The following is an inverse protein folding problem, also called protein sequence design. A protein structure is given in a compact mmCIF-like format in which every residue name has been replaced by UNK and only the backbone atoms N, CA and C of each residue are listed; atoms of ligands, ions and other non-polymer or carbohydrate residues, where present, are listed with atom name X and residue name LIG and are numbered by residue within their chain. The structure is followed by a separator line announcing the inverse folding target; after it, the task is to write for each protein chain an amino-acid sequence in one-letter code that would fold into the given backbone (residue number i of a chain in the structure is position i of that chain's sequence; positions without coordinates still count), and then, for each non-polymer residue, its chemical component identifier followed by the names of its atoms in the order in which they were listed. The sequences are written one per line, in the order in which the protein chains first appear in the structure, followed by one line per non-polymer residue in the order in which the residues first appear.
data_IF_813883813240
#
_entry.id   IF_813883813240
#
_cell.length_a   1.000
_cell.length_b   1.000
_cell.length_c   1.000
_cell.angle_alpha   90.00
_cell.angle_beta   90.00
_cell.angle_gamma   90.00
#
_symmetry.space_group_name_H-M   'P 1'
#
loop_
_entity.id
_entity.type
_entity.pdbx_description
1 polymer ?
#
# COMPACT_ATOMS: atom_id res chain seq x y z
N UNK A 1 -11.59 -4.32 -14.85
CA UNK A 1 -10.97 -5.85 -15.51
C UNK A 1 -9.74 -4.76 -16.21
N UNK A 2 -8.69 -4.76 -15.72
CA UNK A 2 -7.74 -4.26 -16.75
C UNK A 2 -7.10 -5.54 -17.84
N UNK A 3 -7.82 -5.82 -18.36
CA UNK A 3 -7.36 -6.96 -19.59
C UNK A 3 -6.91 -8.06 -18.92
N UNK A 4 -6.84 -8.41 -17.93
CA UNK A 4 -6.48 -9.60 -17.47
C UNK A 4 -7.54 -11.13 -17.24
N UNK A 5 -8.55 -10.93 -17.74
CA UNK A 5 -9.68 -11.87 -17.98
C UNK A 5 -9.03 -12.93 -18.53
N UNK A 6 -9.24 -14.57 -18.41
CA UNK A 6 -8.49 -15.26 -18.13
C UNK A 6 -7.29 -15.52 -18.52
N UNK A 7 -6.69 -15.05 -18.19
CA UNK A 7 -4.90 -14.64 -17.62
C UNK A 7 -4.50 -15.02 -16.76
N UNK A 8 -3.53 -15.59 -16.33
CA UNK A 8 -2.55 -15.67 -14.98
C UNK A 8 -3.15 -14.51 -14.03
N UNK A 9 -3.37 -13.60 -14.73
CA UNK A 9 -3.09 -12.38 -13.81
C UNK A 9 -4.45 -11.90 -13.16
N UNK A 10 -5.28 -12.76 -13.31
CA UNK A 10 -6.96 -12.71 -13.12
C UNK A 10 -6.45 -13.12 -11.00
N UNK A 11 -5.89 -13.90 -11.40
CA UNK A 11 -5.23 -14.35 -9.70
C UNK A 11 -4.99 -13.21 -9.42
N UNK A 12 -4.07 -12.42 -10.16
CA UNK A 12 -3.48 -11.12 -9.16
C UNK A 12 -4.72 -10.53 -8.97
N UNK A 13 -5.79 -10.06 -9.41
CA UNK A 13 -6.96 -9.06 -9.51
C UNK A 13 -7.76 -9.68 -8.13
N UNK A 14 -8.11 -11.22 -8.07
CA UNK A 14 -8.24 -11.69 -6.95
C UNK A 14 -7.78 -11.14 -5.66
N UNK A 15 -6.62 -11.48 -5.46
CA UNK A 15 -5.47 -11.51 -4.14
C UNK A 15 -5.63 -10.19 -3.98
N UNK A 16 -4.98 -9.22 -5.08
CA UNK A 16 -4.88 -8.00 -4.41
C UNK A 16 -6.13 -6.98 -4.23
N UNK A 17 -7.62 -7.75 -4.69
CA UNK A 17 -8.89 -6.40 -4.41
C UNK A 17 -9.37 -7.23 -3.61
N UNK A 18 -10.13 -8.26 -3.96
CA UNK A 18 -11.70 -8.64 -3.07
C UNK A 18 -11.34 -9.38 -1.69
N UNK A 19 -9.91 -10.24 -2.22
CA UNK A 19 -9.19 -10.87 -0.68
C UNK A 19 -8.87 -10.03 0.02
N UNK A 20 -7.91 -9.56 -0.29
CA UNK A 20 -7.32 -8.33 0.62
C UNK A 20 -8.43 -7.57 1.33
N UNK A 21 -9.32 -7.19 0.67
CA UNK A 21 -10.37 -6.26 1.62
C UNK A 21 -10.76 -7.28 2.65
N UNK A 22 -11.63 -8.67 2.30
CA UNK A 22 -11.90 -9.30 3.20
C UNK A 22 -11.33 -9.67 4.24
N UNK A 23 -9.82 -10.01 4.28
CA UNK A 23 -9.06 -10.65 5.31
C UNK A 23 -8.83 -9.29 5.96
N UNK A 24 -9.00 -7.67 5.74
CA UNK A 24 -8.35 -6.82 6.49
C UNK A 24 -10.04 -6.52 7.07
N UNK A 25 -11.07 -6.57 6.67
CA UNK A 25 -12.23 -6.26 7.28
C UNK A 25 -12.33 -7.54 8.27
N UNK A 26 -12.32 -8.88 8.31
CA UNK A 26 -12.10 -9.93 9.65
C UNK A 26 -11.02 -9.29 10.40
N UNK A 27 -10.00 -8.76 10.17
CA UNK A 27 -8.99 -7.95 11.20
C UNK A 27 -9.65 -6.82 11.53
N UNK A 28 -10.67 -6.45 11.04
CA UNK A 28 -10.50 -5.18 11.84
C UNK A 28 -11.70 -5.26 11.99
N UNK A 29 -12.89 -6.49 12.65
CA UNK A 29 -13.68 -6.78 13.12
C UNK A 29 -13.52 -7.66 14.58
N UNK A 30 -11.94 -8.22 14.31
CA UNK A 30 -11.87 -9.33 15.61
C UNK A 30 -11.27 -8.23 15.90
N UNK A 31 -10.24 -7.00 15.61
CA UNK A 31 -10.15 -6.04 16.38
C UNK A 31 -10.12 -5.15 17.54
N UNK A 32 -11.91 -5.21 17.16
CA UNK A 32 -13.49 -4.47 17.65
C UNK A 32 -14.31 -5.16 18.24
N UNK A 33 -14.47 -6.16 18.06
CA UNK A 33 -15.28 -7.14 18.82
C UNK A 33 -13.95 -8.44 20.86
N UNK A 34 -12.84 -8.09 19.72
CA UNK A 34 -12.09 -8.78 20.66
C UNK A 34 -11.30 -7.88 22.16
N UNK A 35 -12.21 -7.70 23.08
CA UNK A 35 -11.36 -6.84 24.20
C UNK A 35 -10.79 -7.29 24.85
N UNK A 36 -10.03 -9.04 24.73
CA UNK A 36 -9.20 -9.34 25.63
C UNK A 36 -7.83 -8.82 25.87
N UNK A 37 -6.83 -9.11 26.47
CA UNK A 37 -5.27 -8.87 26.42
C UNK A 37 -4.40 -9.34 25.63
N UNK A 38 -3.73 -9.20 24.86
CA UNK A 38 -2.56 -9.57 24.29
C UNK A 38 -2.27 -10.85 24.74
N UNK A 39 -1.94 -12.45 24.02
CA UNK A 39 -1.14 -13.11 24.05
C UNK A 39 0.24 -13.20 24.39
N UNK A 40 0.24 -13.06 26.26
CA UNK A 40 1.46 -13.20 26.43
C UNK A 40 2.45 -14.28 25.68
N UNK A 41 1.94 -15.14 25.42
CA UNK A 41 3.03 -16.62 24.75
C UNK A 41 3.33 -16.20 23.20
N UNK A 42 2.78 -15.44 22.95
CA UNK A 42 3.45 -14.41 21.18
C UNK A 42 4.68 -13.33 22.17
N UNK A 43 4.40 -13.08 23.02
CA UNK A 43 5.34 -11.92 23.24
C UNK A 43 6.49 -12.50 23.87
N UNK A 44 7.91 -12.16 23.38
CA UNK A 44 9.21 -12.30 23.07
C UNK A 44 10.18 -10.82 23.84
N UNK A 45 10.09 -11.24 25.01
CA UNK A 45 10.56 -10.12 26.69
C UNK A 45 12.17 -9.72 25.94
N UNK A 46 12.90 -10.74 25.35
CA UNK A 46 14.26 -10.38 25.41
C UNK A 46 14.45 -9.90 23.76
N UNK A 47 13.49 -9.90 22.17
CA UNK A 47 13.47 -8.67 21.87
C UNK A 47 12.46 -7.82 21.38
N UNK A 48 11.57 -7.69 23.14
CA UNK A 48 11.06 -6.91 22.77
C UNK A 48 10.08 -7.32 21.81
N UNK A 49 9.12 -8.34 21.33
CA UNK A 49 8.62 -8.49 19.68
C UNK A 49 7.45 -9.15 20.22
N UNK A 50 6.01 -8.75 19.29
CA UNK A 50 5.19 -9.40 19.85
C UNK A 50 4.94 -10.18 17.93
N UNK A 51 4.54 -11.66 18.14
CA UNK A 51 4.40 -12.17 17.14
C UNK A 51 2.88 -12.56 16.45
N UNK A 52 2.82 -11.76 14.84
CA UNK A 52 1.57 -11.03 14.70
C UNK A 52 1.29 -11.94 13.67
N UNK A 53 1.76 -12.55 13.05
CA UNK A 53 2.00 -13.75 11.89
C UNK A 53 2.85 -15.17 12.21
N UNK A 54 2.61 -16.36 11.47
CA UNK A 54 1.34 -16.76 11.67
C UNK A 54 0.24 -16.59 12.88
N UNK A 55 -1.06 -16.49 12.66
CA UNK A 55 -1.92 -16.80 14.02
C UNK A 55 -2.36 -18.42 14.32
N UNK A 56 -2.49 -19.08 12.81
CA UNK A 56 -3.08 -19.97 12.80
C UNK A 56 -2.78 -21.10 12.48
N UNK A 57 -2.84 -22.43 12.41
CA UNK A 57 -2.63 -23.85 11.95
C UNK A 57 -2.18 -23.58 10.13
N UNK A 58 -3.99 -23.25 9.40
CA UNK A 58 -4.09 -22.93 8.35
C UNK A 58 -2.85 -21.95 8.00
N UNK A 59 -2.62 -20.84 8.14
CA UNK A 59 -1.95 -19.81 7.82
C UNK A 59 -0.23 -20.45 8.01
N UNK A 60 -0.34 -21.17 9.03
CA UNK A 60 1.09 -21.67 9.00
C UNK A 60 1.48 -22.82 7.34
N UNK A 61 0.75 -23.61 7.44
CA UNK A 61 0.54 -24.83 6.73
C UNK A 61 0.65 -23.89 5.26
N UNK A 62 -0.03 -22.94 4.76
CA UNK A 62 -0.57 -22.22 3.36
C UNK A 62 0.83 -21.29 3.28
N UNK A 63 1.91 -20.66 4.85
CA UNK A 63 3.18 -19.80 4.32
C UNK A 63 4.05 -20.53 5.44
N UNK A 64 4.56 -21.51 5.36
CA UNK A 64 5.61 -22.58 5.84
C UNK A 64 6.92 -21.65 6.17
N UNK A 65 7.09 -20.61 5.33
CA UNK A 65 8.55 -19.76 5.80
C UNK A 65 8.11 -18.76 5.81
N UNK A 66 6.80 -17.84 5.99
CA UNK A 66 6.89 -16.58 6.53
C UNK A 66 6.47 -16.24 8.24
N UNK A 67 6.91 -15.12 8.65
CA UNK A 67 6.94 -14.67 9.98
C UNK A 67 6.85 -13.49 10.02
N UNK A 68 6.11 -13.05 10.78
CA UNK A 68 5.72 -11.48 10.98
C UNK A 68 5.96 -11.44 12.77
N UNK A 69 6.76 -10.47 13.17
CA UNK A 69 6.64 -9.52 14.37
C UNK A 69 6.74 -8.29 14.61
N UNK A 70 6.19 -8.01 15.24
CA UNK A 70 6.50 -6.08 16.21
C UNK A 70 7.59 -6.09 17.08
N UNK A 71 8.13 -5.78 16.47
CA UNK A 71 9.25 -4.92 17.61
C UNK A 71 9.02 -3.49 18.05
N UNK A 72 8.84 -3.49 19.38
CA UNK A 72 8.44 -2.09 20.18
C UNK A 72 9.63 -2.03 20.86
N UNK A 73 9.41 -0.42 20.99
CA UNK A 73 10.64 0.52 21.81
C UNK A 73 11.22 -0.36 22.90
N UNK A 74 12.64 -0.17 23.45
CA UNK A 74 13.03 -1.49 24.64
C UNK A 74 12.59 -0.34 25.71
N UNK A 75 12.04 0.40 25.69
CA UNK A 75 11.42 1.10 27.10
C UNK A 75 9.96 0.78 27.30
N UNK A 76 9.38 0.29 26.37
CA UNK A 76 7.86 -0.30 26.30
C UNK A 76 7.95 -1.34 27.29
N UNK A 77 7.09 -1.48 28.41
CA UNK A 77 6.79 -3.17 28.87
C UNK A 77 5.51 -3.70 28.02
N UNK A 78 5.42 -4.57 28.69
CA UNK A 78 4.25 -5.64 27.77
C UNK A 78 3.26 -5.30 28.37
N UNK A 79 3.02 -4.66 29.48
CA UNK A 79 1.43 -4.11 30.15
C UNK A 79 1.67 -2.61 29.10
N UNK A 80 2.86 -1.79 28.79
CA UNK A 80 2.44 -0.22 28.21
C UNK A 80 2.21 -0.47 27.20
N UNK A 81 2.58 -1.65 26.31
CA UNK A 81 2.23 -2.09 24.68
C UNK A 81 0.77 -2.89 24.68
N UNK A 82 0.32 -3.56 26.27
CA UNK A 82 -0.78 -3.95 25.88
C UNK A 82 -1.90 -3.20 26.21
N UNK A 83 -1.49 -2.15 26.68
CA UNK A 83 -2.42 -0.38 27.52
C UNK A 83 -2.97 -0.10 26.23
N UNK A 84 -1.97 0.36 25.59
CA UNK A 84 -1.50 1.35 24.36
C UNK A 84 -2.33 0.57 22.68
N UNK A 85 -1.98 -0.82 22.52
CA UNK A 85 -2.71 -1.30 21.76
C UNK A 85 -4.31 -1.08 21.40
N UNK A 86 -4.59 -1.19 20.13
CA UNK A 86 -5.77 -0.84 19.80
C UNK A 86 -6.23 0.76 19.56
N UNK A 87 -5.81 1.54 18.48
CA UNK A 87 -5.55 2.60 18.55
C UNK A 87 -7.46 3.12 18.41
N UNK A 88 -8.01 2.19 17.68
CA UNK A 88 -9.84 2.03 17.51
C UNK A 88 -10.39 2.06 18.33
N UNK A 89 -9.45 1.52 19.83
CA UNK A 89 -10.68 1.72 21.15
C UNK A 89 -10.34 3.12 22.18
N UNK A 90 -9.50 3.54 21.54
CA UNK A 90 -9.43 4.66 22.10
C UNK A 90 -10.46 5.81 21.57
N UNK A 91 -11.12 6.19 22.89
CA UNK A 91 -12.15 6.81 22.97
C UNK A 91 -12.26 8.85 23.10
N UNK A 92 -11.12 9.54 22.95
CA UNK A 92 -10.56 10.35 23.45
C UNK A 92 -9.97 11.33 21.85
N UNK A 93 -10.54 10.69 20.85
CA UNK A 93 -9.84 11.49 19.49
C UNK A 93 -11.33 12.14 19.39
N UNK A 94 -10.59 13.36 18.69
CA UNK A 94 -11.23 14.28 18.20
C UNK A 94 -12.41 14.36 17.01
N UNK A 95 -13.33 14.35 16.92
CA UNK A 95 -13.69 13.96 15.34
C UNK A 95 -13.21 14.70 13.86
N UNK A 96 -13.35 13.83 13.02
CA UNK A 96 -12.45 14.45 12.32
C UNK A 96 -13.12 13.77 10.76
N UNK A 97 -12.65 14.99 9.35
CA UNK A 97 -13.30 14.37 8.30
C UNK A 97 -11.98 13.87 7.69
N UNK A 98 -11.46 12.76 7.26
CA UNK A 98 -10.49 12.10 6.04
C UNK A 98 -10.60 12.43 4.81
N UNK A 99 -10.05 13.32 3.91
CA UNK A 99 -10.16 12.86 2.33
C UNK A 99 -9.48 11.70 2.15
N UNK A 100 -9.55 11.19 1.64
CA UNK A 100 -9.37 9.50 0.78
C UNK A 100 -9.06 9.82 -0.53
N UNK A 101 -7.44 10.41 -1.09
CA UNK A 101 -7.62 10.19 -2.53
C UNK A 101 -6.79 8.99 -2.94
N UNK A 102 -7.96 8.16 -3.37
CA UNK A 102 -7.71 6.70 -3.70
C UNK A 102 -6.51 6.19 -4.85
N UNK A 103 -6.54 5.19 -4.28
CA UNK A 103 -5.06 4.74 -5.50
C UNK A 103 -5.91 4.43 -6.57
N UNK A 104 -4.97 4.26 -7.78
CA UNK A 104 -5.22 3.75 -8.73
C UNK A 104 -5.20 2.26 -9.67
N UNK A 105 -4.20 1.66 -8.61
CA UNK A 105 -3.67 0.22 -9.52
C UNK A 105 -3.87 -0.70 -8.95
N UNK A 106 -4.74 -0.38 -7.67
CA UNK A 106 -5.36 -2.13 -7.20
C UNK A 106 -6.64 -1.26 -6.08
N UNK A 107 -7.73 -2.24 -6.86
CA UNK A 107 -8.84 -2.02 -6.18
C UNK A 107 -8.83 -1.92 -5.19
N UNK A 108 -8.25 -3.02 -3.99
CA UNK A 108 -8.65 -2.80 -2.50
C UNK A 108 -7.55 -1.89 -1.73
N UNK A 109 -6.70 -1.23 -2.57
CA UNK A 109 -6.27 0.37 -1.61
C UNK A 109 -7.23 1.00 -1.56
N UNK A 110 -7.88 1.28 -2.43
CA UNK A 110 -8.67 2.57 -1.42
C UNK A 110 -9.96 1.84 -0.66
N UNK A 111 -9.99 0.69 -0.32
CA UNK A 111 -10.96 0.28 0.47
C UNK A 111 -10.28 0.18 1.94
N UNK A 112 -8.83 -0.33 2.09
CA UNK A 112 -7.64 -0.54 2.87
C UNK A 112 -7.67 1.05 3.41
N UNK A 113 -7.23 1.90 2.70
CA UNK A 113 -7.56 3.24 3.33
C UNK A 113 -8.34 3.75 3.95
N UNK A 114 -9.73 3.75 3.63
CA UNK A 114 -11.25 3.96 3.99
C UNK A 114 -11.08 2.84 5.39
N UNK A 115 -10.80 1.96 5.87
CA UNK A 115 -11.37 1.28 6.64
C UNK A 115 -10.44 1.22 7.76
N UNK A 116 -8.77 1.90 7.88
CA UNK A 116 -8.02 2.59 8.64
C UNK A 116 -8.35 3.80 8.50
N UNK A 117 -8.80 5.03 7.80
CA UNK A 117 -8.97 5.80 8.85
C UNK A 117 -10.52 6.37 9.53
N UNK A 118 -11.41 5.26 8.93
CA UNK A 118 -12.54 5.03 9.67
C UNK A 118 -12.51 4.69 10.89
N UNK A 119 -11.72 3.17 11.28
CA UNK A 119 -11.92 2.47 12.22
C UNK A 119 -10.21 2.90 13.33
N UNK A 120 -9.31 2.33 12.74
CA UNK A 120 -8.15 3.16 13.29
C UNK A 120 -8.27 4.63 13.83
N UNK A 121 -8.57 5.40 12.70
CA UNK A 121 -8.46 7.51 13.65
C UNK A 121 -9.91 7.65 13.80
N UNK A 122 -10.76 6.58 13.54
CA UNK A 122 -12.19 7.46 14.03
C UNK A 122 -12.86 8.62 12.87
N UNK A 123 -12.39 8.59 12.26
CA UNK A 123 -12.25 9.56 11.32
C UNK A 123 -14.20 9.83 10.46
N UNK A 124 -14.84 10.72 9.74
CA UNK A 124 -15.59 10.28 8.44
C UNK A 124 -14.80 10.21 7.45
N UNK A 125 -15.54 9.61 6.33
CA UNK A 125 -14.23 9.42 5.17
C UNK A 125 -15.39 10.12 3.98
N UNK A 126 -14.41 11.32 3.63
CA UNK A 126 -14.54 11.12 1.86
C UNK A 126 -13.48 10.90 0.75
N UNK A 127 -14.19 9.51 0.57
CA UNK A 127 -13.32 9.00 -0.41
C UNK A 127 -13.85 9.28 -1.86
N UNK A 128 -12.59 10.05 -2.28
CA UNK A 128 -12.73 10.76 -3.53
C UNK A 128 -11.92 9.27 -4.16
N UNK A 129 -11.90 8.68 -5.29
CA UNK A 129 -11.68 7.61 -6.72
C UNK A 129 -11.12 8.08 -7.37
N UNK A 130 -10.04 7.58 -7.80
CA UNK A 130 -8.89 7.83 -8.52
C UNK A 130 -9.79 7.64 -10.31
N UNK A 131 -9.57 8.89 -11.01
CA UNK A 131 -9.99 8.36 -12.21
C UNK A 131 -10.09 7.60 -13.12
N UNK A 132 -8.91 6.55 -13.15
CA UNK A 132 -8.67 4.86 -13.73
C UNK A 132 -9.80 4.07 -12.94
N UNK A 133 -9.97 4.31 -11.82
CA UNK A 133 -11.23 3.57 -10.66
C UNK A 133 -12.59 4.11 -10.85
N UNK A 134 -12.87 4.70 -11.32
CA UNK A 134 -14.36 5.84 -11.38
C UNK A 134 -15.43 5.05 -11.65
N UNK A 135 -14.82 3.12 -12.57
CA UNK A 135 -16.37 2.24 -13.16
C UNK A 135 -16.25 1.57 -11.58
N UNK A 136 -15.79 1.56 -10.53
CA UNK A 136 -15.68 0.68 -9.43
C UNK A 136 -17.06 1.60 -8.10
N UNK A 137 -17.08 2.97 -8.57
CA UNK A 137 -18.23 3.51 -7.49
C UNK A 137 -19.02 2.95 -7.53
N UNK A 138 -19.83 2.39 -8.09
CA UNK A 138 -21.18 1.63 -7.63
C UNK A 138 -20.80 0.68 -6.93
N UNK A 139 -19.54 0.16 -6.85
CA UNK A 139 -19.30 -1.47 -6.44
C UNK A 139 -18.19 -0.52 -4.84
N UNK A 140 -18.26 0.08 -4.68
CA UNK A 140 -18.03 0.69 -3.52
C UNK A 140 -19.06 1.11 -2.64
N UNK A 141 -19.67 2.21 -3.46
CA UNK A 141 -21.14 2.44 -2.74
C UNK A 141 -21.87 1.03 -2.25
N UNK A 142 -21.89 -0.25 -2.92
CA UNK A 142 -22.77 -1.25 -2.70
C UNK A 142 -21.82 -1.67 -1.12
N UNK A 143 -20.45 -1.89 -1.21
CA UNK A 143 -19.61 -2.42 -0.01
C UNK A 143 -19.72 -1.58 1.24
N UNK A 144 -19.90 -0.56 0.65
CA UNK A 144 -19.87 0.59 2.11
C UNK A 144 -21.51 1.22 2.80
N UNK A 145 -22.34 0.78 1.79
CA UNK A 145 -23.80 0.97 1.67
C UNK A 145 -24.17 1.29 3.30
N UNK A 146 -23.94 0.68 4.41
CA UNK A 146 -24.28 0.40 5.95
C UNK A 146 -23.31 1.92 6.45
N UNK A 147 -22.38 2.18 6.03
CA UNK A 147 -21.55 3.14 6.48
C UNK A 147 -22.00 4.80 5.98
N UNK A 148 -22.50 4.43 4.71
CA UNK A 148 -23.20 5.49 3.78
C UNK A 148 -24.78 6.62 4.67
N UNK A 149 -25.00 5.18 4.64
CA UNK A 149 -26.42 5.49 5.35
C UNK A 149 -26.68 5.77 6.60
N UNK A 150 -25.42 5.69 7.39
CA UNK A 150 -25.03 6.15 8.73
C UNK A 150 -24.20 7.82 8.54
N UNK A 151 -24.08 8.10 7.42
CA UNK A 151 -23.10 9.21 7.28
C UNK A 151 -21.62 9.33 7.64
N UNK A 152 -21.04 8.18 7.59
CA UNK A 152 -19.70 8.00 7.64
C UNK A 152 -18.81 7.94 6.77
N UNK A 153 -19.24 7.83 5.59
CA UNK A 153 -18.42 7.48 4.36
C UNK A 153 -19.48 8.08 3.16
N UNK A 154 -18.57 8.89 2.60
CA UNK A 154 -19.40 9.69 0.89
C UNK A 154 -18.11 9.10 0.16
N UNK A 155 -18.16 8.45 -0.90
CA UNK A 155 -17.98 8.13 -2.26
C UNK A 155 -18.18 9.05 -3.40
N UNK A 156 -16.96 9.95 -3.50
CA UNK A 156 -17.11 10.48 -4.95
C UNK A 156 -16.20 10.39 -6.20
N UNK A 157 -16.30 11.23 -7.20
CA UNK A 157 -15.03 10.78 -8.11
C UNK A 157 -15.57 12.58 -8.57
N UNK A 158 -14.22 12.63 -9.56
CA UNK A 158 -14.24 14.18 -9.58
C UNK A 158 -13.27 14.18 -10.32
N UNK A 159 -12.97 15.31 -10.99
CA UNK A 159 -11.51 16.13 -11.72
C UNK A 159 -10.55 16.28 -11.14
N UNK A 160 -9.09 16.96 -11.23
CA UNK A 160 -7.90 17.42 -10.43
C UNK A 160 -8.79 18.48 -9.93
N UNK A 161 -9.58 19.77 -10.41
CA UNK A 161 -9.75 20.96 -10.08
C UNK A 161 -10.60 20.58 -8.63
N UNK A 162 -11.51 19.29 -8.73
CA UNK A 162 -12.24 19.22 -7.76
C UNK A 162 -12.04 18.33 -6.46
N UNK A 163 -10.39 17.68 -6.87
CA UNK A 163 -9.61 17.30 -5.52
C UNK A 163 -8.93 18.29 -4.76
N UNK A 164 -8.06 19.28 -5.88
CA UNK A 164 -7.56 20.69 -5.48
C UNK A 164 -8.23 21.22 -4.51
N UNK A 165 -9.75 21.58 -5.11
CA UNK A 165 -11.01 21.84 -3.96
C UNK A 165 -10.81 21.21 -2.83
N UNK A 166 -11.46 19.91 -3.04
CA UNK A 166 -11.56 19.29 -1.64
C UNK A 166 -10.58 19.20 -0.58
N UNK A 167 -9.32 19.66 -0.91
CA UNK A 167 -7.81 19.22 -0.30
C UNK A 167 -8.03 20.48 0.45
N UNK A 168 -8.42 21.77 -0.26
CA UNK A 168 -8.39 23.01 0.69
C UNK A 168 -9.64 23.26 1.60
N UNK A 169 -10.62 22.41 1.14
CA UNK A 169 -11.91 22.86 1.97
C UNK A 169 -11.90 22.61 3.32
N UNK A 170 -12.37 24.00 4.38
CA UNK A 170 -12.05 23.81 5.48
C UNK A 170 -12.69 22.57 6.23
N UNK A 171 -13.57 22.34 6.02
CA UNK A 171 -14.31 20.71 6.16
C UNK A 171 -13.65 19.23 6.55
N UNK A 172 -12.20 19.92 5.92
CA UNK A 172 -11.55 18.46 5.66
C UNK A 172 -10.37 18.70 6.70
N UNK A 173 -10.05 18.25 7.77
CA UNK A 173 -9.38 17.92 9.14
C UNK A 173 -7.83 17.19 8.23
N UNK A 174 -8.25 16.20 7.99
CA UNK A 174 -6.76 15.44 7.09
C UNK A 174 -6.94 14.64 5.70
N UNK A 175 -5.92 14.75 5.07
CA UNK A 175 -5.66 14.17 3.66
C UNK A 175 -5.04 12.52 3.60
N UNK A 176 -5.39 11.79 3.33
CA UNK A 176 -4.72 10.57 2.52
C UNK A 176 -4.41 10.66 1.29
N UNK A 177 -3.20 9.84 0.78
CA UNK A 177 -3.05 10.26 -0.25
C UNK A 177 -2.42 8.79 -0.73
N UNK A 178 -2.79 8.10 -1.86
CA UNK A 178 -1.95 6.54 -1.74
C UNK A 178 -1.88 7.08 -3.61
N UNK A 179 -0.54 7.21 -4.15
CA UNK A 179 -0.25 8.40 -5.53
C UNK A 179 1.16 8.81 -5.89
N UNK A 180 1.24 9.79 -6.56
CA UNK A 180 2.53 10.17 -7.35
C UNK A 180 2.66 10.84 -6.05
N UNK A 181 4.42 11.06 -6.15
CA UNK A 181 5.35 12.21 -5.57
C UNK A 181 4.63 13.52 -6.02
N UNK A 182 4.36 13.49 -7.07
CA UNK A 182 4.07 14.85 -7.79
C UNK A 182 3.01 15.29 -7.56
N UNK A 183 1.84 14.67 -7.60
CA UNK A 183 0.46 14.92 -6.73
C UNK A 183 0.73 15.30 -5.22
N UNK A 184 1.59 14.90 -4.57
CA UNK A 184 1.70 14.92 -3.08
C UNK A 184 2.35 16.39 -2.81
N UNK A 185 2.88 16.52 -3.87
CA UNK A 185 3.79 17.79 -4.51
C UNK A 185 3.03 19.01 -4.41
N UNK A 186 2.32 19.09 -5.58
CA UNK A 186 1.37 19.91 -5.95
C UNK A 186 0.40 19.97 -4.65
N UNK A 187 -0.39 18.78 -3.74
CA UNK A 187 -1.34 19.20 -3.04
C UNK A 187 -0.66 20.39 -1.77
N UNK A 188 0.97 19.59 -1.55
CA UNK A 188 1.25 20.76 -0.10
C UNK A 188 2.17 22.02 -0.73
N UNK A 189 2.58 21.99 -1.83
CA UNK A 189 3.63 23.24 -1.84
C UNK A 189 3.03 23.71 -2.97
N UNK A 190 1.63 23.75 -4.23
CA UNK A 190 0.82 23.98 -4.90
C UNK A 190 1.88 23.78 -6.64
N UNK A 191 3.02 23.06 -6.62
CA UNK A 191 3.58 22.38 -7.36
C UNK A 191 4.70 22.19 -7.18
N UNK A 192 5.22 21.02 -8.65
CA UNK A 192 6.42 20.33 -8.46
C UNK A 192 7.73 20.24 -8.16
N UNK A 193 8.39 19.66 -7.41
CA UNK A 193 9.02 20.28 -6.31
C UNK A 193 10.75 19.84 -7.14
N UNK A 194 11.56 20.81 -7.87
CA UNK A 194 13.30 20.34 -8.60
C UNK A 194 13.88 19.66 -7.69
N UNK A 195 15.01 19.38 -8.11
CA UNK A 195 15.83 18.60 -7.44
C UNK A 195 16.45 19.76 -6.22
N UNK A 196 16.80 20.82 -6.76
CA UNK A 196 16.99 21.75 -5.76
C UNK A 196 15.96 22.18 -4.89
N UNK A 197 14.36 22.02 -5.15
CA UNK A 197 14.13 22.33 -4.10
C UNK A 197 14.12 21.73 -2.90
N UNK A 198 13.87 20.24 -3.50
CA UNK A 198 13.82 19.19 -2.39
C UNK A 198 15.14 18.79 -1.57
N UNK A 199 16.40 19.98 -2.00
CA UNK A 199 17.66 20.23 -1.19
C UNK A 199 17.06 20.78 0.10
N UNK A 200 16.37 21.88 -0.13
CA UNK A 200 15.88 22.66 1.14
C UNK A 200 14.94 21.66 2.17
N UNK A 201 16.03 22.60 3.24
CA UNK A 201 15.33 21.92 4.96
C UNK A 201 14.09 22.35 5.37
N UNK A 202 13.40 23.55 4.67
CA UNK A 202 12.05 24.30 4.90
C UNK A 202 11.68 24.75 3.75
N UNK A 203 10.76 24.45 3.09
CA UNK A 203 9.88 24.43 2.31
C UNK A 203 8.40 25.14 2.67
N UNK A 204 8.08 26.16 2.10
CA UNK A 204 6.60 26.40 2.57
C UNK A 204 5.66 26.39 2.01
N UNK A 205 4.96 25.24 2.57
CA UNK A 205 3.76 24.64 2.28
C UNK A 205 2.56 25.91 2.40
N UNK A 206 2.00 25.66 1.41
CA UNK A 206 0.25 26.43 0.84
C UNK A 206 -0.59 25.36 1.35
N UNK A 207 -0.80 24.14 1.65
CA UNK A 207 -1.69 23.21 2.51
C UNK A 207 -0.74 22.54 3.86
N UNK A 208 -1.26 23.34 4.93
CA UNK A 208 -0.88 22.66 6.63
C UNK A 208 -1.28 21.89 7.17
N UNK A 209 -2.95 21.54 6.25
CA UNK A 209 -3.21 19.64 7.10
C UNK A 209 -2.15 19.21 7.13
N UNK A 210 -2.52 18.09 8.33
CA UNK A 210 -2.07 16.79 8.43
C UNK A 210 -2.06 16.10 7.11
N UNK A 211 -1.28 15.64 6.52
CA UNK A 211 -1.32 14.72 5.28
C UNK A 211 -0.41 13.05 5.64
N UNK A 212 -0.88 12.04 5.47
CA UNK A 212 -0.17 11.30 5.27
C UNK A 212 -0.48 10.54 4.00
N UNK A 213 1.10 9.64 3.18
CA UNK A 213 0.82 9.16 1.99
C UNK A 213 1.48 8.13 1.66
N UNK A 214 1.13 7.45 0.86
CA UNK A 214 1.67 6.45 0.21
C UNK A 214 2.14 6.63 -1.22
N UNK A 215 3.47 6.92 -1.55
CA UNK A 215 4.55 7.09 -2.68
C UNK A 215 5.08 5.92 -3.22
N UNK A 216 5.16 6.09 -4.49
CA UNK A 216 6.03 5.70 -5.49
C UNK A 216 7.04 5.69 -5.21
N UNK A 217 7.88 4.49 -5.37
CA UNK A 217 9.48 4.20 -4.70
C UNK A 217 10.70 3.10 -5.86
N UNK A 218 11.97 3.20 -5.83
CA UNK A 218 12.77 2.78 -6.51
C UNK A 218 12.68 1.35 -6.58
N UNK A 219 12.53 0.75 -5.19
CA UNK A 219 12.79 -0.56 -4.53
C UNK A 219 13.74 -1.64 -5.22
N UNK A 220 15.06 -0.76 -4.64
CA UNK A 220 16.44 -1.74 -5.54
C UNK A 220 16.63 -3.28 -5.12
N UNK A 221 16.70 -3.81 -6.14
CA UNK A 221 17.49 -5.10 -6.00
C UNK A 221 18.71 -5.06 -5.56
N UNK A 222 19.57 -5.51 -4.32
CA UNK A 222 20.40 -5.66 -4.42
C UNK A 222 21.16 -7.05 -4.30
N UNK A 223 21.91 -7.27 -5.50
CA UNK A 223 22.54 -8.66 -5.39
C UNK A 223 23.96 -8.85 -4.47
N UNK A 224 23.95 -9.66 -3.24
CA UNK A 224 25.01 -9.87 -2.62
C UNK A 224 26.12 -11.24 -3.20
N UNK A 225 27.29 -10.57 -3.86
CA UNK A 225 27.98 -12.03 -4.48
C UNK A 225 28.07 -13.22 -3.41
N UNK A 226 28.40 -13.86 -3.95
CA UNK A 226 28.58 -15.40 -3.54
C UNK A 226 28.44 -16.38 -4.56
N UNK A 227 28.91 -17.51 -4.22
CA UNK A 227 28.93 -18.78 -4.95
C UNK A 227 27.52 -19.68 -5.35
N UNK A 228 27.16 -19.04 -6.77
CA UNK A 228 25.62 -19.05 -7.00
C UNK A 228 26.04 -20.19 -8.00
N UNK A 229 24.72 -21.58 -8.15
CA UNK A 229 24.44 -22.38 -9.02
C UNK A 229 24.25 -21.27 -10.15
N UNK A 230 24.03 -22.53 -10.95
CA UNK A 230 23.03 -21.93 -12.04
C UNK A 230 21.66 -22.28 -11.57
N UNK A 231 21.43 -22.69 -10.71
CA UNK A 231 19.98 -23.15 -10.46
C UNK A 231 19.46 -21.79 -9.82
N UNK A 232 20.13 -21.42 -8.68
CA UNK A 232 19.94 -20.21 -8.33
C UNK A 232 20.14 -19.10 -8.43
N UNK A 233 20.72 -18.72 -9.61
CA UNK A 233 20.89 -17.45 -10.57
C UNK A 233 19.39 -17.77 -11.45
N UNK A 234 18.84 -18.68 -12.01
CA UNK A 234 17.74 -19.00 -12.32
C UNK A 234 16.20 -18.62 -11.41
N UNK A 235 16.87 -19.31 -10.86
CA UNK A 235 15.39 -19.28 -9.71
C UNK A 235 15.72 -17.23 -9.01
N UNK A 236 16.74 -16.87 -8.73
CA UNK A 236 16.76 -15.33 -8.14
C UNK A 236 16.25 -14.06 -10.08
N UNK A 237 16.82 -14.94 -10.83
CA UNK A 237 16.38 -13.92 -12.08
C UNK A 237 14.45 -13.99 -12.32
N UNK A 238 13.72 -15.32 -12.16
CA UNK A 238 12.28 -15.20 -11.98
C UNK A 238 11.80 -14.30 -10.87
N UNK A 239 12.93 -14.14 -9.91
CA UNK A 239 11.98 -13.32 -8.29
C UNK A 239 12.55 -11.93 -8.36
N UNK A 240 13.15 -11.68 -9.38
CA UNK A 240 13.52 -10.58 -9.50
C UNK A 240 12.21 -9.96 -10.83
N UNK A 241 12.15 -10.63 -11.77
CA UNK A 241 11.29 -10.54 -13.10
C UNK A 241 9.66 -10.48 -12.19
N UNK A 242 9.57 -11.63 -11.61
CA UNK A 242 8.16 -11.58 -11.11
C UNK A 242 8.30 -10.36 -9.83
N UNK A 243 9.15 -9.57 -8.90
CA UNK A 243 8.90 -8.71 -8.02
C UNK A 243 8.85 -7.02 -9.33
N UNK A 244 9.45 -7.40 -10.56
CA UNK A 244 9.16 -6.13 -11.18
C UNK A 244 7.64 -5.76 -12.04
N UNK A 245 6.88 -6.95 -12.44
CA UNK A 245 6.08 -7.59 -13.04
C UNK A 245 4.26 -7.82 -12.53
N UNK A 246 4.72 -7.88 -11.30
CA UNK A 246 3.27 -8.16 -10.09
C UNK A 246 2.68 -6.84 -10.71
N UNK A 247 1.61 -7.48 -10.63
CA UNK A 247 0.11 -6.09 -11.21
C UNK A 247 0.87 -5.42 -12.35
N UNK A 248 0.98 -6.23 -13.37
CA UNK A 248 1.72 -5.69 -14.43
C UNK A 248 2.70 -4.28 -14.76
N UNK A 249 3.67 -4.57 -13.49
CA UNK A 249 4.50 -3.38 -13.08
C UNK A 249 3.71 -2.17 -12.33
N UNK A 250 2.43 -2.38 -11.89
CA UNK A 250 1.73 -1.03 -11.32
C UNK A 250 2.02 -1.16 -10.02
N UNK A 251 2.92 -1.81 -9.32
CA UNK A 251 3.47 -1.84 -7.67
C UNK A 251 3.78 -0.71 -7.55
N UNK A 252 3.48 0.24 -6.42
CA UNK A 252 4.28 1.16 -5.84
C UNK A 252 5.99 0.48 -5.19
N UNK A 253 5.49 -0.87 -4.79
CA UNK A 253 7.20 -1.59 -4.58
C UNK A 253 7.71 -1.91 -5.68
N UNK A 254 7.20 -1.98 -7.40
CA UNK A 254 7.90 -2.86 -8.24
C UNK A 254 9.22 -2.45 -8.43
N UNK A 255 10.02 -3.74 -8.55
CA UNK A 255 11.52 -3.19 -8.68
C UNK A 255 11.87 -2.62 -9.67
N UNK A 256 12.73 -1.35 -9.67
CA UNK A 256 13.09 -0.26 -10.83
C UNK A 256 13.93 -0.52 -11.14
N UNK A 257 15.40 -1.12 -10.06
CA UNK A 257 16.81 -1.07 -10.10
C UNK A 257 17.32 -2.48 -9.36
N UNK A 258 18.24 -3.04 -10.03
CA UNK A 258 18.96 -4.13 -9.68
C UNK A 258 20.63 -3.61 -9.61
N UNK A 259 20.94 -3.44 -8.30
CA UNK A 259 22.39 -3.19 -7.67
C UNK A 259 22.94 -4.54 -8.20
N UNK A 260 24.01 -4.33 -8.69
CA UNK A 260 25.50 -5.85 -8.79
C UNK A 260 26.57 -5.22 -8.61
N UNK A 261 26.94 -6.04 -7.74
CA UNK A 261 28.27 -5.97 -7.71
C UNK A 261 29.68 -6.15 -8.62
N UNK A 262 30.48 -5.19 -8.59
CA UNK A 262 31.67 -5.29 -9.30
C UNK A 262 32.51 -6.54 -9.75
N UNK A 263 33.21 -6.71 -10.77
CA UNK A 263 33.45 -7.93 -11.12
C UNK A 263 33.26 -9.38 -10.35
N UNK A 264 31.87 -9.40 -10.04
CA UNK A 264 31.26 -10.96 -10.29
C UNK A 264 30.91 -11.47 -11.18
N UNK A 265 31.49 -12.57 -11.33
CA UNK A 265 31.73 -13.83 -12.41
C UNK A 265 30.46 -14.20 -13.00
N UNK A 266 29.53 -13.98 -12.26
CA UNK A 266 27.72 -14.34 -12.44
C UNK A 266 26.92 -13.47 -13.25
N UNK A 267 27.49 -11.94 -13.45
CA UNK A 267 26.53 -10.84 -13.70
C UNK A 267 25.54 -10.97 -15.20
N UNK A 268 26.49 -11.24 -15.89
CA UNK A 268 26.00 -11.68 -17.61
C UNK A 268 24.98 -12.95 -17.28
N UNK A 269 25.28 -13.82 -16.61
CA UNK A 269 24.53 -14.83 -16.67
C UNK A 269 23.13 -14.50 -15.82
N UNK A 270 23.16 -13.95 -14.98
CA UNK A 270 21.82 -13.22 -14.06
C UNK A 270 21.03 -12.28 -15.00
N UNK A 271 21.48 -11.54 -15.92
CA UNK A 271 21.14 -10.56 -16.73
C UNK A 271 20.16 -11.23 -17.52
N UNK A 272 21.06 -12.29 -18.27
CA UNK A 272 20.63 -13.05 -19.43
C UNK A 272 19.49 -14.02 -19.05
N UNK A 273 19.30 -14.22 -18.12
CA UNK A 273 18.13 -14.99 -17.46
C UNK A 273 17.04 -13.77 -16.54
N UNK A 274 17.46 -12.89 -16.54
CA UNK A 274 16.27 -12.13 -16.24
C UNK A 274 15.69 -11.60 -17.91
N UNK A 275 15.90 -11.37 -18.61
CA UNK A 275 16.18 -10.76 -19.72
C UNK A 275 15.08 -12.39 -20.42
N UNK A 276 15.71 -13.17 -20.40
CA UNK A 276 14.78 -15.16 -20.78
C UNK A 276 13.45 -14.49 -20.45
N UNK A 277 13.28 -14.29 -19.05
CA UNK A 277 12.16 -14.18 -18.02
C UNK A 277 11.03 -13.43 -18.76
N UNK A 278 11.72 -12.24 -18.99
CA UNK A 278 10.92 -10.88 -19.15
C UNK A 278 10.34 -10.96 -20.10
N UNK A 279 11.00 -11.36 -21.36
CA UNK A 279 10.82 -12.23 -23.01
C UNK A 279 9.44 -13.44 -23.21
N UNK A 280 9.25 -13.78 -21.93
CA UNK A 280 8.31 -15.39 -21.79
C UNK A 280 6.78 -14.24 -21.76
N UNK A 281 7.05 -13.35 -21.24
CA UNK A 281 5.88 -12.55 -20.43
C UNK A 281 4.86 -11.79 -21.75
N UNK A 282 3.78 -12.22 -21.91
CA UNK A 282 2.89 -11.47 -23.02
C UNK A 282 2.87 -9.89 -22.44
N UNK A 283 3.38 -9.11 -23.64
CA UNK A 283 3.02 -7.52 -23.35
C UNK A 283 1.59 -7.44 -23.22
N UNK A 284 1.04 -6.96 -21.80
CA UNK A 284 -0.27 -6.63 -21.84
C UNK A 284 -0.54 -5.17 -22.01
N UNK A 285 -1.88 -4.99 -22.88
CA UNK A 285 -2.01 -4.05 -23.58
C UNK A 285 -1.75 -2.77 -23.46
N UNK A 286 -0.66 -1.66 -24.27
CA UNK A 286 -0.16 -0.79 -24.04
C UNK A 286 -1.23 0.56 -23.79
N UNK A 287 -2.21 0.84 -24.46
CA UNK A 287 -3.22 1.97 -24.05
C UNK A 287 -3.91 1.50 -22.59
N UNK A 288 -3.65 0.30 -21.46
CA UNK A 288 -3.80 0.60 -20.28
C UNK A 288 -2.54 1.22 -19.55
N UNK A 289 -1.58 0.99 -20.01
CA UNK A 289 -0.25 1.85 -19.43
C UNK A 289 -0.10 3.11 -19.45
N UNK A 290 -0.52 3.68 -20.47
CA UNK A 290 -0.59 4.93 -21.11
C UNK A 290 -1.97 6.10 -19.93
N UNK A 291 -2.57 5.17 -19.34
CA UNK A 291 -4.11 5.69 -18.24
C UNK A 291 -2.94 5.80 -17.07
N UNK A 292 -2.32 5.55 -16.67
CA UNK A 292 -1.38 5.61 -15.12
C UNK A 292 -0.38 6.82 -15.31
N UNK A 293 0.06 6.75 -16.49
CA UNK A 293 1.36 7.79 -17.30
C UNK A 293 0.54 9.11 -16.89
N UNK A 294 -0.65 9.14 -18.02
CA UNK A 294 -1.30 10.27 -18.55
C UNK A 294 -2.18 11.44 -17.34
N UNK A 295 -2.15 10.84 -16.19
CA UNK A 295 -2.53 11.67 -15.14
C UNK A 295 -1.62 12.50 -14.26
N UNK A 296 -0.36 12.61 -15.66
CA UNK A 296 0.31 13.48 -14.55
C UNK A 296 0.50 15.12 -15.32
N UNK A 297 -0.97 15.65 -15.63
CA UNK A 297 -1.18 16.80 -16.34
C UNK A 297 -2.59 17.31 -15.60
#
# INVERSE_FOLDING_TARGET
NKGTTKTPAEGEEWVGGPYAAVLATQYYRDTLIDDSDLNEDKYNEKENSYSVFPNNLIERISFPFVNAKVLFNKSMSFDDINKYRGFSKRYDIDPSITLVLGAGNYSSIPYLDVMYHLVTRRSVILLKLNPVNEYLKPVFEKVFQNFIERGYIIVTTGSIDESKYMTKHPGVNHIHLTGSDKTYEDIVYGRELSVNDKKVKQLQKINNKPITSELGNVTPIIIHPGKWSTSDIKYQARKIVTGKLNNNGFNCISAQVVVLPDGWGHTDTLIKYIKHYMNKIKAVSYTHLRAHETLHY
#
